data_IF_841301871614
#
_entry.id   IF_841301871614
#
_cell.length_a   1.000
_cell.length_b   1.000
_cell.length_c   1.000
_cell.angle_alpha   90.00
_cell.angle_beta   90.00
_cell.angle_gamma   90.00
#
_symmetry.space_group_name_H-M   'P 1'
#
loop_
_entity.id
_entity.type
_entity.pdbx_description
1 polymer ?
#
# COMPACT_ATOMS: atom_id res chain seq x y z
N UNK A 1 7.60 -42.43 11.90
CA UNK A 1 7.90 -41.13 11.95
C UNK A 1 8.63 -40.70 10.79
N UNK A 2 8.58 -39.32 10.09
CA UNK A 2 9.69 -39.35 8.89
C UNK A 2 10.72 -38.34 9.71
N UNK A 3 10.65 -37.60 10.84
CA UNK A 3 11.78 -36.98 11.34
C UNK A 3 11.36 -37.83 13.18
N UNK A 4 13.47 -38.15 12.66
CA UNK A 4 13.88 -38.59 14.12
C UNK A 4 14.01 -37.92 15.17
N UNK A 5 14.17 -38.57 16.40
CA UNK A 5 14.47 -37.43 17.96
C UNK A 5 15.41 -36.90 17.74
N UNK A 6 16.42 -37.02 17.33
CA UNK A 6 17.89 -36.29 16.98
C UNK A 6 17.97 -35.74 15.61
N UNK A 7 17.18 -35.31 15.02
CA UNK A 7 17.22 -34.82 13.68
C UNK A 7 17.98 -33.75 13.73
N UNK A 8 17.08 -32.34 14.91
CA UNK A 8 17.91 -31.19 14.50
C UNK A 8 19.53 -31.37 15.07
N UNK A 9 19.68 -32.60 15.79
CA UNK A 9 20.89 -32.97 16.26
C UNK A 9 21.92 -33.06 15.18
N UNK A 10 21.49 -34.04 14.75
CA UNK A 10 22.50 -34.33 13.22
C UNK A 10 22.59 -33.41 11.95
N UNK A 11 22.13 -32.15 12.22
CA UNK A 11 22.39 -31.20 11.28
C UNK A 11 23.63 -30.64 10.82
N UNK A 12 24.60 -30.98 9.76
CA UNK A 12 26.00 -30.11 9.54
C UNK A 12 25.81 -29.38 8.27
N UNK A 13 26.39 -28.40 8.56
CA UNK A 13 26.83 -27.51 6.95
C UNK A 13 27.08 -27.99 5.46
N UNK A 14 26.05 -27.78 4.77
CA UNK A 14 26.90 -28.04 3.49
C UNK A 14 27.53 -27.20 3.04
N UNK A 15 28.96 -27.35 2.51
CA UNK A 15 29.26 -26.25 1.80
C UNK A 15 28.93 -26.19 0.20
N UNK A 16 28.48 -25.00 -0.18
CA UNK A 16 27.91 -24.34 -1.00
C UNK A 16 28.39 -25.50 -2.69
N UNK A 17 29.37 -25.81 -2.79
CA UNK A 17 29.87 -26.69 -4.06
C UNK A 17 29.19 -27.77 -3.69
N UNK A 18 29.61 -28.28 -2.69
CA UNK A 18 28.45 -29.99 -3.05
C UNK A 18 26.98 -29.81 -3.17
N UNK A 19 26.51 -29.17 -2.61
CA UNK A 19 25.43 -28.95 -2.79
C UNK A 19 25.18 -29.08 -4.51
N UNK A 20 25.69 -28.08 -5.28
CA UNK A 20 25.46 -28.21 -6.65
C UNK A 20 25.76 -29.51 -6.93
N UNK A 21 27.15 -29.92 -7.00
CA UNK A 21 27.40 -31.58 -7.21
C UNK A 21 26.46 -32.86 -6.74
N UNK A 22 26.05 -32.55 -5.60
CA UNK A 22 24.78 -33.35 -5.23
C UNK A 22 23.78 -33.32 -6.05
N UNK A 23 22.98 -31.84 -6.04
CA UNK A 23 21.79 -31.76 -7.32
C UNK A 23 21.93 -32.20 -9.00
N UNK A 24 23.76 -32.37 -8.92
CA UNK A 24 23.94 -32.91 -10.33
C UNK A 24 24.14 -34.45 -10.70
N UNK A 25 24.29 -35.17 -9.35
CA UNK A 25 24.52 -36.20 -9.56
C UNK A 25 23.54 -36.94 -9.66
N UNK A 26 23.53 -38.36 -10.56
CA UNK A 26 22.53 -39.00 -11.44
C UNK A 26 21.87 -40.22 -10.21
N UNK A 27 22.14 -40.38 -9.16
CA UNK A 27 21.65 -40.53 -7.48
C UNK A 27 21.48 -39.37 -6.82
N UNK A 28 21.03 -38.31 -7.12
CA UNK A 28 20.14 -37.48 -5.74
C UNK A 28 19.31 -37.94 -5.42
N UNK A 29 19.42 -37.39 -3.84
CA UNK A 29 18.04 -37.25 -3.34
C UNK A 29 16.56 -37.02 -3.70
N UNK A 30 15.56 -37.91 -4.09
CA UNK A 30 14.73 -37.51 -4.20
C UNK A 30 14.08 -36.30 -3.13
N UNK A 31 12.92 -35.48 -3.53
CA UNK A 31 12.31 -34.96 -2.68
C UNK A 31 11.05 -35.81 -1.93
N UNK A 32 10.99 -35.94 -0.77
CA UNK A 32 10.71 -36.27 0.26
C UNK A 32 9.52 -35.75 0.67
N UNK A 33 9.24 -34.07 0.44
CA UNK A 33 8.07 -33.76 1.07
C UNK A 33 8.55 -32.21 1.31
N UNK A 34 7.54 -31.27 1.35
CA UNK A 34 7.48 -29.96 1.77
C UNK A 34 7.02 -29.79 3.17
N UNK A 35 7.39 -28.86 4.44
CA UNK A 35 6.44 -28.26 5.20
C UNK A 35 6.62 -27.02 5.12
N UNK A 36 5.54 -26.44 5.53
CA UNK A 36 5.50 -25.08 5.75
C UNK A 36 5.16 -24.15 6.91
N UNK A 37 6.52 -23.45 7.64
CA UNK A 37 6.30 -22.86 8.71
C UNK A 37 5.60 -21.07 8.15
N UNK A 38 5.06 -20.88 8.90
CA UNK A 38 4.54 -19.38 9.10
C UNK A 38 4.90 -18.63 10.36
N UNK A 39 4.70 -19.22 11.20
CA UNK A 39 4.58 -18.70 13.11
C UNK A 39 5.09 -19.55 14.43
N UNK A 40 4.65 -20.90 13.70
CA UNK A 40 5.54 -21.94 14.49
C UNK A 40 6.72 -21.28 15.11
N UNK A 41 7.74 -21.01 14.36
CA UNK A 41 8.76 -20.75 15.08
C UNK A 41 8.66 -19.03 14.06
N UNK A 42 9.22 -17.73 14.80
CA UNK A 42 9.15 -16.41 14.20
C UNK A 42 9.84 -16.98 13.68
N UNK A 43 10.40 -16.11 11.93
CA UNK A 43 10.96 -16.30 11.04
C UNK A 43 12.28 -15.24 11.58
N UNK A 44 12.01 -14.52 12.39
CA UNK A 44 13.40 -13.73 12.91
C UNK A 44 14.02 -14.74 13.89
N UNK A 45 13.19 -15.19 15.20
CA UNK A 45 14.37 -16.38 15.63
C UNK A 45 14.89 -17.66 15.40
N UNK A 46 14.03 -18.28 13.85
CA UNK A 46 14.88 -19.16 13.23
C UNK A 46 15.93 -18.51 12.11
N UNK A 47 15.76 -17.62 11.54
CA UNK A 47 17.10 -16.93 10.94
C UNK A 47 18.34 -16.57 11.81
N UNK A 48 18.45 -16.23 13.24
CA UNK A 48 19.08 -15.51 14.09
C UNK A 48 19.65 -16.85 14.87
N UNK A 49 18.71 -18.10 14.32
CA UNK A 49 19.14 -19.20 15.14
C UNK A 49 20.38 -19.93 13.93
N UNK A 50 20.20 -20.09 12.71
CA UNK A 50 20.74 -21.09 12.14
C UNK A 50 21.89 -19.84 11.59
N UNK A 51 21.88 -18.43 12.26
CA UNK A 51 23.75 -17.57 11.87
C UNK A 51 24.31 -17.73 12.93
N UNK A 52 23.72 -18.67 14.33
CA UNK A 52 24.52 -18.51 15.91
C UNK A 52 24.94 -19.87 15.60
N UNK A 53 24.56 -20.46 15.02
CA UNK A 53 24.83 -22.55 15.10
C UNK A 53 25.61 -22.45 13.93
N UNK A 54 25.05 -22.00 12.69
CA UNK A 54 26.05 -22.44 11.20
C UNK A 54 26.41 -21.36 10.68
N UNK A 55 26.14 -20.04 11.00
CA UNK A 55 26.98 -19.29 10.37
C UNK A 55 25.85 -18.16 9.04
N UNK A 56 26.67 -17.96 7.48
CA UNK A 56 25.82 -17.00 6.88
C UNK A 56 25.33 -18.23 6.13
N UNK A 57 23.97 -17.72 5.70
CA UNK A 57 22.68 -18.50 4.25
C UNK A 57 24.41 -19.42 3.69
N UNK A 58 23.91 -20.39 3.15
CA UNK A 58 24.64 -21.64 2.20
C UNK A 58 23.83 -22.33 1.23
N UNK A 59 22.74 -22.42 0.65
CA UNK A 59 21.79 -22.20 -0.23
C UNK A 59 21.87 -21.70 -1.45
N UNK A 60 21.60 -23.00 -2.29
CA UNK A 60 22.05 -21.82 -3.62
C UNK A 60 20.95 -20.38 -4.16
N UNK A 61 19.93 -20.60 -3.50
CA UNK A 61 19.01 -19.33 -4.08
C UNK A 61 19.85 -17.76 -3.51
N UNK A 62 20.69 -18.06 -2.19
CA UNK A 62 21.62 -16.89 -2.04
C UNK A 62 22.70 -16.36 -2.62
N UNK A 63 23.06 -17.19 -3.68
CA UNK A 63 24.01 -16.40 -4.80
C UNK A 63 23.37 -16.02 -6.21
N UNK A 64 22.28 -16.64 -6.31
CA UNK A 64 21.61 -15.68 -7.49
C UNK A 64 20.73 -14.76 -7.16
N UNK A 65 20.46 -14.44 -5.43
CA UNK A 65 19.73 -13.12 -5.15
C UNK A 65 20.68 -11.89 -5.55
N UNK A 66 19.58 -10.69 -5.87
CA UNK A 66 20.14 -9.37 -5.75
C UNK A 66 20.50 -9.00 -4.53
N UNK A 67 21.06 -7.83 -4.24
CA UNK A 67 21.82 -7.37 -3.11
C UNK A 67 20.44 -6.02 -2.86
N UNK A 68 19.48 -6.34 -2.76
CA UNK A 68 18.03 -5.92 -2.32
C UNK A 68 16.80 -6.54 -1.65
N UNK A 69 15.79 -6.18 -1.80
CA UNK A 69 14.40 -6.86 -1.05
C UNK A 69 13.92 -7.60 -1.93
N UNK A 70 14.35 -7.47 -3.36
CA UNK A 70 13.06 -7.64 -4.41
C UNK A 70 13.63 -8.97 -5.00
N UNK A 71 13.61 -9.67 -3.93
CA UNK A 71 13.73 -11.45 -4.42
C UNK A 71 12.57 -12.35 -3.80
N UNK A 72 12.49 -13.30 -4.63
CA UNK A 72 11.78 -14.44 -4.23
C UNK A 72 11.86 -15.23 -3.43
N UNK A 73 12.75 -16.02 -2.74
CA UNK A 73 13.92 -16.73 -2.08
C UNK A 73 14.63 -15.60 -0.69
N UNK A 74 14.27 -14.84 0.33
CA UNK A 74 15.54 -14.02 1.16
C UNK A 74 16.27 -14.21 1.34
N UNK A 75 16.43 -15.74 2.08
CA UNK A 75 17.57 -16.46 2.44
C UNK A 75 17.50 -18.17 2.15
N UNK A 76 18.21 -19.00 2.43
CA UNK A 76 18.33 -20.21 2.06
C UNK A 76 19.54 -20.66 2.94
N UNK A 77 19.09 -21.60 3.61
CA UNK A 77 19.95 -23.06 4.75
C UNK A 77 19.99 -23.92 3.64
N UNK A 78 20.73 -24.57 3.95
CA UNK A 78 20.80 -26.51 3.38
C UNK A 78 21.98 -26.92 4.44
N UNK A 79 20.98 -28.30 5.07
CA UNK A 79 21.97 -29.34 6.01
C UNK A 79 21.49 -30.04 5.47
N UNK A 80 23.04 -31.09 5.99
CA UNK A 80 23.00 -32.57 5.74
C UNK A 80 22.18 -33.21 6.90
N UNK A 81 21.32 -34.38 6.93
CA UNK A 81 21.56 -35.00 7.96
C UNK A 81 21.41 -36.39 8.07
N UNK A 82 21.24 -37.43 9.06
CA UNK A 82 21.01 -38.94 9.07
C UNK A 82 20.31 -39.28 7.79
N UNK A 83 19.40 -39.03 7.39
CA UNK A 83 18.62 -39.51 6.07
C UNK A 83 18.72 -38.72 4.94
N UNK A 84 19.07 -37.37 4.63
CA UNK A 84 18.91 -37.07 3.24
C UNK A 84 19.67 -35.62 3.55
N UNK A 85 18.72 -34.45 3.58
CA UNK A 85 19.15 -33.17 3.20
C UNK A 85 17.80 -32.47 3.37
N UNK A 86 17.71 -31.68 4.29
CA UNK A 86 17.15 -30.53 4.62
C UNK A 86 17.14 -28.75 4.00
N UNK A 87 16.28 -28.28 3.35
CA UNK A 87 16.69 -26.85 2.57
C UNK A 87 15.27 -26.12 3.77
N UNK A 88 16.02 -24.71 4.12
CA UNK A 88 14.60 -24.10 5.26
C UNK A 88 14.94 -22.62 3.84
N UNK A 89 13.80 -22.42 2.85
CA UNK A 89 13.89 -20.92 2.64
C UNK A 89 13.00 -20.11 3.24
N UNK A 90 13.25 -18.47 3.02
CA UNK A 90 12.20 -17.84 3.77
C UNK A 90 12.27 -17.03 2.33
N UNK A 91 10.34 -17.48 2.26
CA UNK A 91 9.80 -16.61 1.53
C UNK A 91 9.27 -14.49 2.09
N UNK A 92 7.88 -14.06 1.30
CA UNK A 92 7.48 -13.28 1.58
C UNK A 92 6.33 -13.75 2.72
N UNK A 93 5.67 -15.00 2.96
CA UNK A 93 4.06 -15.09 3.65
C UNK A 93 4.71 -16.72 4.76
N UNK A 94 6.09 -16.83 4.41
CA UNK A 94 6.36 -18.28 5.17
C UNK A 94 7.48 -18.86 4.66
N UNK A 95 8.45 -19.57 5.66
CA UNK A 95 9.11 -20.34 4.79
C UNK A 95 9.09 -22.15 5.10
N UNK A 96 9.33 -22.46 3.78
CA UNK A 96 9.27 -23.19 3.35
C UNK A 96 10.70 -24.62 3.84
N UNK A 97 10.54 -25.61 4.36
CA UNK A 97 11.15 -27.07 4.62
C UNK A 97 11.28 -27.53 3.98
N UNK A 98 11.72 -28.04 2.77
CA UNK A 98 12.41 -29.18 1.45
C UNK A 98 13.12 -30.09 2.19
N UNK A 99 12.91 -31.59 2.05
CA UNK A 99 13.28 -32.55 2.18
C UNK A 99 13.84 -33.35 1.40
N UNK A 100 14.72 -33.95 1.24
CA UNK A 100 15.02 -34.87 0.16
C UNK A 100 16.20 -35.84 0.38
N UNK A 101 15.53 -37.18 0.42
CA UNK A 101 15.80 -38.40 1.02
C UNK A 101 15.01 -39.05 2.27
N UNK A 102 15.09 -39.65 2.80
CA UNK A 102 14.86 -40.32 3.66
C UNK A 102 12.99 -41.03 3.18
N UNK A 103 12.16 -41.01 4.25
CA UNK A 103 10.66 -41.37 4.90
C UNK A 103 10.31 -39.93 4.19
N UNK A 104 9.24 -40.09 3.51
CA UNK A 104 8.31 -38.78 3.19
C UNK A 104 7.73 -38.50 4.66
N UNK A 105 7.76 -36.89 4.39
CA UNK A 105 6.80 -36.56 5.61
C UNK A 105 5.95 -34.88 5.57
N UNK A 106 4.84 -35.38 6.56
CA UNK A 106 3.72 -35.03 6.15
C UNK A 106 3.39 -33.59 7.07
N UNK A 107 2.21 -32.91 7.31
CA UNK A 107 1.93 -31.81 7.81
C UNK A 107 2.01 -32.02 8.92
N UNK A 108 1.40 -33.07 9.89
CA UNK A 108 1.61 -33.33 11.63
C UNK A 108 2.81 -33.55 11.97
N UNK A 109 4.51 -33.61 10.97
CA UNK A 109 5.84 -33.33 11.50
C UNK A 109 6.10 -32.24 11.71
N UNK A 110 5.51 -31.35 11.46
CA UNK A 110 5.78 -29.79 11.81
C UNK A 110 5.56 -29.70 13.22
N UNK A 111 5.01 -29.84 14.16
CA UNK A 111 4.72 -29.78 15.79
C UNK A 111 6.42 -31.06 16.05
N UNK A 112 6.86 -31.53 15.34
CA UNK A 112 8.28 -32.12 15.61
C UNK A 112 9.05 -32.47 15.47
N UNK A 113 9.15 -30.86 14.42
CA UNK A 113 10.38 -30.51 13.66
C UNK A 113 10.67 -28.99 14.79
N UNK A 114 9.70 -28.46 14.57
CA UNK A 114 9.40 -27.06 15.68
C UNK A 114 10.04 -26.73 17.04
N UNK A 115 9.41 -28.06 18.03
CA UNK A 115 9.97 -28.34 19.34
C UNK A 115 11.21 -28.81 19.24
N UNK A 116 11.75 -29.92 18.54
CA UNK A 116 13.54 -30.07 18.46
C UNK A 116 14.10 -28.64 18.08
N UNK A 117 13.50 -27.56 17.03
CA UNK A 117 14.54 -26.66 16.78
C UNK A 117 14.45 -25.63 17.73
N UNK A 118 13.12 -25.50 18.85
CA UNK A 118 12.89 -24.77 20.08
C UNK A 118 13.88 -25.16 20.86
N UNK A 119 13.93 -26.38 21.07
CA UNK A 119 14.56 -27.16 22.28
C UNK A 119 16.05 -26.72 21.99
N UNK A 120 16.72 -26.53 20.79
CA UNK A 120 18.13 -26.67 20.58
C UNK A 120 18.12 -25.06 20.96
N UNK A 121 17.47 -24.21 20.82
CA UNK A 121 17.67 -22.57 21.19
C UNK A 121 18.65 -22.70 22.38
N UNK A 122 18.37 -23.18 23.49
CA UNK A 122 19.01 -23.06 24.77
C UNK A 122 20.32 -23.11 23.89
N UNK A 123 20.96 -24.08 23.30
CA UNK A 123 22.07 -24.30 23.45
C UNK A 123 22.99 -23.05 22.76
N UNK A 124 22.50 -21.89 22.34
CA UNK A 124 22.90 -21.17 21.21
C UNK A 124 22.23 -19.77 21.37
N UNK A 125 21.66 -19.80 22.92
CA UNK A 125 20.56 -18.37 22.90
C UNK A 125 21.79 -17.25 23.20
N UNK A 126 22.96 -17.00 23.87
CA UNK A 126 23.95 -16.23 23.93
C UNK A 126 24.36 -15.70 22.21
N UNK A 127 25.07 -16.34 21.34
CA UNK A 127 25.36 -15.82 19.95
C UNK A 127 24.12 -15.63 19.17
N UNK A 128 22.72 -16.07 19.22
CA UNK A 128 21.69 -15.86 18.72
C UNK A 128 21.24 -14.25 19.07
N UNK A 129 21.70 -13.45 20.61
CA UNK A 129 21.34 -12.17 21.00
C UNK A 129 22.23 -11.54 19.97
N UNK A 130 23.47 -12.13 20.09
CA UNK A 130 24.62 -11.34 19.33
C UNK A 130 24.50 -10.63 18.26
N UNK A 131 23.83 -12.09 17.33
CA UNK A 131 23.57 -12.07 15.59
C UNK A 131 22.50 -10.83 15.46
N UNK A 132 21.47 -11.49 16.60
CA UNK A 132 19.90 -10.53 16.62
C UNK A 132 20.33 -9.01 16.77
N UNK A 133 21.36 -8.32 17.71
CA UNK A 133 21.97 -7.16 17.91
C UNK A 133 22.61 -6.44 16.50
N UNK A 134 23.12 -7.41 15.44
CA UNK A 134 23.79 -6.65 14.06
C UNK A 134 22.52 -6.80 13.33
N UNK A 135 21.60 -6.80 13.36
CA UNK A 135 20.31 -6.60 12.67
C UNK A 135 19.81 -5.29 12.41
N UNK A 136 19.43 -4.62 11.53
CA UNK A 136 18.51 -3.30 11.80
C UNK A 136 17.03 -3.41 12.13
N UNK A 137 16.37 -2.63 13.14
CA UNK A 137 15.36 -2.60 13.52
C UNK A 137 14.36 -1.59 12.47
N UNK A 138 13.32 -2.09 12.08
CA UNK A 138 12.38 -1.31 11.49
C UNK A 138 11.46 -1.65 11.27
N UNK A 139 10.62 -0.13 11.27
CA UNK A 139 8.74 -0.68 11.56
C UNK A 139 8.49 -0.39 10.30
N UNK A 140 7.42 -1.02 9.42
CA UNK A 140 6.73 -0.77 8.38
C UNK A 140 5.91 0.10 9.17
N UNK A 141 5.12 0.93 8.10
CA UNK A 141 4.18 1.86 8.29
C UNK A 141 3.50 2.57 6.82
N UNK A 142 1.80 2.56 6.90
CA UNK A 142 1.00 3.25 5.24
C UNK A 142 1.67 4.83 5.55
N UNK A 143 2.02 5.28 4.52
CA UNK A 143 2.17 6.75 4.27
C UNK A 143 1.15 7.38 3.94
N UNK A 144 0.44 7.98 5.11
CA UNK A 144 -1.18 8.77 5.09
C UNK A 144 -0.88 9.86 3.92
N UNK A 145 -0.10 10.31 3.45
CA UNK A 145 -0.29 11.04 2.36
C UNK A 145 -0.14 10.71 1.27
N UNK A 146 0.25 9.33 0.45
CA UNK A 146 -0.25 8.76 -0.01
C UNK A 146 -1.46 7.89 -0.38
N UNK A 147 -1.76 7.25 0.57
CA UNK A 147 -3.23 6.63 1.27
C UNK A 147 -4.29 8.24 0.48
N UNK A 148 -4.17 9.04 0.58
CA UNK A 148 -5.19 10.11 0.47
C UNK A 148 -5.40 10.82 -1.36
N UNK A 149 -3.60 11.08 -1.46
CA UNK A 149 -3.55 11.02 -3.02
C UNK A 149 -3.91 10.18 -3.64
N UNK A 150 -3.61 8.88 -3.48
CA UNK A 150 -4.40 7.90 -4.12
C UNK A 150 -5.67 7.38 -4.19
N UNK A 151 -6.80 7.77 -2.99
CA UNK A 151 -7.96 8.17 -2.66
C UNK A 151 -8.85 9.23 -3.71
N UNK A 152 -8.31 10.25 -3.54
CA UNK A 152 -7.86 11.78 -4.15
C UNK A 152 -8.15 10.88 -5.70
N UNK A 153 -6.91 10.38 -6.43
CA UNK A 153 -7.01 9.79 -7.52
C UNK A 153 -8.18 9.28 -8.16
N UNK A 154 -8.29 8.09 -7.28
CA UNK A 154 -9.61 7.27 -7.62
C UNK A 154 -10.42 7.70 -8.40
N UNK A 155 -11.29 8.56 -7.39
CA UNK A 155 -12.29 9.18 -6.88
C UNK A 155 -12.71 10.20 -8.33
N UNK A 156 -11.33 10.85 -8.67
CA UNK A 156 -10.92 12.11 -9.66
C UNK A 156 -11.46 10.89 -11.05
N UNK A 157 -10.73 10.22 -11.36
CA UNK A 157 -10.67 8.93 -12.42
C UNK A 157 -12.12 8.49 -12.27
N UNK A 158 -13.06 8.29 -11.30
CA UNK A 158 -14.32 7.54 -11.46
C UNK A 158 -15.48 9.22 -11.99
N UNK A 159 -15.26 10.08 -11.52
CA UNK A 159 -16.11 11.46 -12.13
C UNK A 159 -15.85 11.42 -13.38
N UNK A 160 -14.25 11.80 -13.64
CA UNK A 160 -14.37 11.33 -14.72
C UNK A 160 -14.53 10.58 -16.03
N UNK A 161 -15.19 9.46 -15.58
CA UNK A 161 -15.82 8.07 -16.58
C UNK A 161 -17.12 8.40 -16.50
N UNK A 162 -17.96 9.39 -15.34
CA UNK A 162 -19.19 9.50 -14.96
C UNK A 162 -19.64 10.85 -16.67
N UNK A 163 -18.67 11.19 -17.27
CA UNK A 163 -18.94 11.94 -18.79
C UNK A 163 -19.79 13.48 -18.03
N UNK A 164 -20.12 13.53 -16.77
CA UNK A 164 -20.79 14.98 -16.44
C UNK A 164 -20.39 16.17 -17.16
N UNK A 165 -21.61 16.34 -18.23
CA UNK A 165 -21.71 17.51 -19.33
C UNK A 165 -23.04 18.31 -18.95
N UNK A 166 -22.88 19.08 -17.55
CA UNK A 166 -23.77 20.02 -17.24
C UNK A 166 -24.63 20.94 -18.09
N UNK A 167 -23.74 21.18 -19.00
CA UNK A 167 -24.70 22.43 -20.46
C UNK A 167 -25.45 21.77 -21.34
N UNK A 168 -24.41 20.35 -21.59
CA UNK A 168 -25.08 19.80 -23.05
C UNK A 168 -26.01 18.58 -22.28
N UNK A 169 -25.99 18.45 -21.27
CA UNK A 169 -27.27 17.22 -20.78
C UNK A 169 -27.87 18.10 -19.96
N UNK A 170 -28.19 19.13 -19.95
CA UNK A 170 -29.43 19.66 -19.36
C UNK A 170 -30.60 19.39 -20.33
N UNK A 171 -31.56 18.79 -19.42
CA UNK A 171 -32.94 18.63 -19.98
C UNK A 171 -33.90 19.52 -19.77
N UNK A 172 -34.39 19.09 -21.26
CA UNK A 172 -35.30 20.11 -21.36
C UNK A 172 -36.70 20.10 -20.65
N UNK A 173 -37.42 21.67 -20.47
CA UNK A 173 -38.67 21.49 -19.81
C UNK A 173 -39.54 20.74 -20.79
N UNK A 174 -40.62 20.18 -19.95
CA UNK A 174 -41.59 19.31 -20.85
C UNK A 174 -43.10 20.27 -21.12
N UNK A 175 -42.74 20.72 -22.28
CA UNK A 175 -43.55 21.08 -22.97
C UNK A 175 -44.50 20.58 -23.95
N UNK A 176 -44.47 19.69 -23.99
CA UNK A 176 -45.56 18.44 -24.41
C UNK A 176 -45.48 17.09 -23.98
N UNK A 177 -46.81 16.08 -23.65
CA UNK A 177 -46.64 15.29 -23.41
C UNK A 177 -45.96 14.35 -23.53
N UNK A 178 -45.32 14.25 -25.08
CA UNK A 178 -44.64 13.36 -25.84
C UNK A 178 -42.76 13.83 -24.70
N UNK A 179 -42.80 14.58 -24.73
CA UNK A 179 -41.47 14.85 -23.85
C UNK A 179 -41.20 14.60 -22.49
N UNK A 180 -41.77 13.80 -21.92
CA UNK A 180 -41.65 12.67 -20.88
C UNK A 180 -41.36 11.52 -21.03
N UNK A 181 -39.57 11.39 -20.78
CA UNK A 181 -38.60 10.40 -20.48
C UNK A 181 -38.60 10.11 -19.08
N UNK A 182 -39.26 9.27 -18.59
CA UNK A 182 -39.01 9.06 -16.64
C UNK A 182 -37.52 7.99 -16.90
N UNK A 183 -37.10 7.31 -17.45
CA UNK A 183 -35.70 6.09 -17.74
C UNK A 183 -35.14 7.09 -17.93
N UNK A 184 -34.98 8.20 -18.88
CA UNK A 184 -34.04 9.29 -19.04
C UNK A 184 -33.54 9.59 -18.16
N UNK A 185 -34.24 10.58 -17.24
CA UNK A 185 -34.45 11.55 -16.25
C UNK A 185 -33.54 10.69 -14.89
N UNK A 186 -34.13 9.00 -14.26
CA UNK A 186 -33.65 8.38 -13.78
C UNK A 186 -31.84 8.47 -14.03
N UNK A 187 -31.42 7.87 -15.16
CA UNK A 187 -30.26 7.31 -15.40
C UNK A 187 -29.27 8.84 -15.33
N UNK A 188 -29.86 9.91 -15.65
CA UNK A 188 -29.22 11.50 -15.75
C UNK A 188 -28.84 11.76 -14.23
N UNK A 189 -30.25 11.22 -12.97
CA UNK A 189 -30.06 11.74 -11.64
C UNK A 189 -29.06 10.77 -10.95
N UNK A 190 -29.06 9.61 -11.32
CA UNK A 190 -28.37 8.74 -10.87
C UNK A 190 -26.98 8.99 -10.61
N UNK A 191 -26.47 9.27 -11.96
CA UNK A 191 -25.23 9.63 -13.02
C UNK A 191 -24.77 11.14 -11.84
N UNK A 192 -25.49 11.86 -12.11
CA UNK A 192 -25.21 13.08 -11.23
C UNK A 192 -25.07 12.95 -10.05
N UNK A 193 -25.84 12.32 -9.12
CA UNK A 193 -25.85 11.65 -7.62
C UNK A 193 -24.57 11.41 -7.44
N UNK A 194 -24.31 10.38 -8.14
CA UNK A 194 -22.69 9.75 -8.00
C UNK A 194 -21.62 10.56 -7.91
N UNK A 195 -22.07 11.37 -9.21
CA UNK A 195 -20.53 12.29 -9.44
C UNK A 195 -20.45 13.23 -8.41
N UNK A 196 -21.67 13.95 -7.90
CA UNK A 196 -21.77 14.75 -6.96
C UNK A 196 -21.26 14.52 -5.69
N UNK A 197 -21.36 13.25 -5.04
CA UNK A 197 -20.67 12.66 -4.04
C UNK A 197 -19.96 12.50 -4.45
N UNK A 198 -18.94 12.06 -5.02
CA UNK A 198 -17.85 11.74 -5.42
C UNK A 198 -16.81 13.10 -5.28
N UNK A 199 -17.81 14.12 -6.40
CA UNK A 199 -16.94 15.64 -6.06
C UNK A 199 -17.24 16.09 -5.07
N UNK A 200 -17.83 15.96 -4.12
CA UNK A 200 -18.06 16.69 -2.45
C UNK A 200 -16.65 15.98 -1.58
N UNK A 201 -16.37 14.63 -1.94
CA UNK A 201 -15.92 13.57 -1.01
C UNK A 201 -14.17 13.77 -1.37
N UNK A 202 -13.71 14.07 -2.46
CA UNK A 202 -12.94 14.70 -3.36
C UNK A 202 -12.49 16.18 -2.72
N UNK A 203 -13.15 17.48 -2.76
CA UNK A 203 -13.32 18.59 -2.30
C UNK A 203 -12.86 18.85 -0.87
N UNK A 204 -13.47 17.62 -0.08
CA UNK A 204 -13.18 17.40 1.46
C UNK A 204 -12.12 16.80 1.46
N UNK A 205 -11.68 16.48 0.57
CA UNK A 205 -10.14 15.42 1.61
C UNK A 205 -8.81 16.44 0.64
N UNK A 206 -9.12 17.28 0.05
CA UNK A 206 -8.05 17.99 -0.34
C UNK A 206 -6.92 18.50 0.30
N UNK A 207 -7.50 19.71 1.55
CA UNK A 207 -6.98 19.98 2.48
C UNK A 207 -6.37 19.14 2.99
N UNK A 208 -6.92 18.29 3.72
CA UNK A 208 -6.24 17.38 4.24
C UNK A 208 -5.52 16.29 3.80
N UNK A 209 -5.56 16.38 2.88
CA UNK A 209 -4.37 15.99 1.84
C UNK A 209 -3.15 16.70 1.62
N UNK A 210 -3.32 17.36 1.47
CA UNK A 210 -2.02 19.05 1.76
C UNK A 210 -1.45 18.65 2.79
N UNK A 211 -2.19 19.09 3.95
CA UNK A 211 -1.94 18.64 5.53
C UNK A 211 -1.01 17.60 6.11
N UNK A 212 -1.98 16.37 5.29
CA UNK A 212 -0.89 15.03 5.37
C UNK A 212 0.51 15.08 4.88
N UNK A 213 0.43 16.09 3.05
CA UNK A 213 1.82 16.13 3.06
C UNK A 213 2.88 17.15 4.27
N UNK A 214 2.37 18.21 4.66
CA UNK A 214 2.84 19.33 5.97
C UNK A 214 3.72 17.99 6.62
N UNK A 215 2.55 17.19 7.38
CA UNK A 215 2.98 16.47 8.27
C UNK A 215 3.84 15.18 7.98
N UNK A 216 4.33 14.86 6.71
CA UNK A 216 4.83 13.80 6.11
C UNK A 216 6.60 14.63 5.96
N UNK A 217 6.27 15.82 5.87
CA UNK A 217 7.66 16.60 5.66
C UNK A 217 8.02 16.91 7.20
N UNK A 218 7.59 17.43 8.10
CA UNK A 218 7.60 17.45 9.81
C UNK A 218 8.45 16.36 9.99
N UNK A 219 7.54 14.91 10.00
CA UNK A 219 7.84 13.51 10.27
C UNK A 219 9.27 12.96 9.69
N UNK A 220 9.77 13.35 8.49
CA UNK A 220 10.13 13.12 7.53
C UNK A 220 12.00 13.73 8.02
N UNK A 221 11.78 15.13 8.08
CA UNK A 221 12.90 16.12 8.07
C UNK A 221 12.89 16.93 9.18
N UNK A 222 12.22 16.37 10.32
CA UNK A 222 12.41 17.14 11.70
C UNK A 222 13.89 17.13 12.27
N UNK A 223 14.18 18.07 12.58
CA UNK A 223 15.76 18.39 13.03
C UNK A 223 15.66 17.46 14.46
N UNK A 224 16.75 16.68 14.89
CA UNK A 224 17.14 15.97 15.84
C UNK A 224 16.89 16.45 17.21
N UNK A 225 17.56 17.68 17.35
CA UNK A 225 17.07 18.35 19.03
C UNK A 225 15.42 18.87 19.26
N UNK A 226 14.75 18.71 17.73
CA UNK A 226 13.37 19.05 18.13
C UNK A 226 12.39 17.54 18.25
N UNK A 227 13.07 16.82 17.64
CA UNK A 227 12.46 14.99 17.70
C UNK A 227 12.70 14.47 18.93
N UNK A 228 13.79 14.65 19.81
CA UNK A 228 14.38 14.10 20.74
C UNK A 228 13.39 14.54 21.87
N UNK A 229 13.13 15.83 21.98
CA UNK A 229 12.13 17.01 22.99
C UNK A 229 10.84 16.67 22.53
N UNK A 230 10.07 15.86 23.63
CA UNK A 230 8.55 15.28 23.10
C UNK A 230 7.94 16.21 23.43
N UNK A 231 8.32 17.38 24.42
CA UNK A 231 7.43 18.40 24.62
C UNK A 231 7.38 19.66 23.23
N UNK A 232 8.63 19.59 22.59
CA UNK A 232 9.17 20.48 21.35
C UNK A 232 8.13 19.73 19.80
N UNK A 233 8.56 18.35 20.00
CA UNK A 233 7.92 17.92 19.36
C UNK A 233 6.33 17.46 19.00
N UNK A 234 6.13 17.48 20.19
CA UNK A 234 4.17 17.64 20.45
C UNK A 234 3.76 19.22 19.95
N UNK A 235 4.62 20.24 20.55
CA UNK A 235 3.86 21.25 20.22
C UNK A 235 4.04 21.53 18.65
N UNK A 236 5.61 21.36 17.68
CA UNK A 236 5.79 21.62 16.46
C UNK A 236 4.24 20.92 16.06
N UNK A 237 3.99 19.63 16.10
CA UNK A 237 2.95 19.18 15.59
C UNK A 237 1.50 19.62 15.17
N UNK A 238 1.24 19.99 16.90
CA UNK A 238 0.07 20.31 17.23
C UNK A 238 -0.27 22.54 16.51
N UNK A 239 0.45 22.65 15.73
CA UNK A 239 0.55 24.31 15.39
C UNK A 239 -0.86 23.73 14.16
N UNK A 240 -1.54 25.11 14.14
CA UNK A 240 -2.39 26.00 13.14
C UNK A 240 -1.86 25.13 11.72
N UNK A 241 -1.93 24.91 10.85
CA UNK A 241 -1.57 25.08 9.44
C UNK A 241 -0.36 25.78 8.48
N UNK A 242 -0.89 26.56 8.79
CA UNK A 242 -0.49 28.46 8.60
C UNK A 242 0.80 28.53 9.19
N UNK A 243 1.12 28.20 10.28
CA UNK A 243 2.44 28.24 11.48
C UNK A 243 3.02 27.02 11.38
N UNK A 244 2.71 26.01 11.00
CA UNK A 244 3.43 24.68 10.54
C UNK A 244 4.28 25.39 9.16
N UNK A 245 3.74 25.78 8.45
CA UNK A 245 3.83 25.53 7.45
C UNK A 245 5.14 26.81 7.14
N UNK A 246 4.98 28.00 7.73
CA UNK A 246 5.55 29.06 7.89
C UNK A 246 6.99 28.57 8.78
N UNK A 247 7.14 28.26 9.53
CA UNK A 247 8.03 27.18 10.38
C UNK A 247 8.86 26.09 9.86
N UNK A 248 8.34 25.46 8.94
CA UNK A 248 9.05 24.16 8.15
C UNK A 248 11.00 24.44 8.12
N UNK A 249 11.17 25.64 7.60
CA UNK A 249 12.46 25.95 7.72
C UNK A 249 12.81 25.78 8.64
N UNK A 250 12.50 25.96 10.21
CA UNK A 250 13.35 26.38 11.19
C UNK A 250 13.12 25.06 11.52
N UNK A 251 12.21 24.16 11.60
CA UNK A 251 11.98 22.87 12.70
C UNK A 251 12.38 21.66 11.36
N UNK A 252 12.70 21.65 10.58
CA UNK A 252 13.12 20.77 9.36
C UNK A 252 14.75 20.94 8.94
N UNK A 253 15.34 20.16 8.57
CA UNK A 253 16.72 19.90 7.71
C UNK A 253 16.01 19.88 6.52
N UNK A 254 17.14 20.67 5.59
CA UNK A 254 16.86 20.19 3.84
C UNK A 254 16.41 21.33 3.44
N UNK A 255 15.71 22.60 4.11
CA UNK A 255 15.36 23.48 3.13
C UNK A 255 16.71 24.40 2.72
N UNK A 256 16.59 24.72 1.69
CA UNK A 256 17.07 25.90 1.06
C UNK A 256 16.98 27.46 0.99
N UNK A 257 15.43 27.51 1.29
CA UNK A 257 15.30 28.52 1.60
C UNK A 257 13.75 28.68 2.64
N UNK A 258 13.62 30.13 3.43
CA UNK A 258 12.45 29.90 3.77
C UNK A 258 11.27 30.04 3.18
N UNK A 259 9.73 29.31 3.55
CA UNK A 259 9.17 29.19 3.01
C UNK A 259 8.34 30.73 3.32
N UNK A 260 7.61 31.73 2.12
CA UNK A 260 7.28 32.68 2.03
C UNK A 260 5.44 32.33 1.63
N UNK A 261 5.16 32.27 2.92
CA UNK A 261 3.29 32.10 3.14
C UNK A 261 3.13 33.15 2.24
N UNK A 262 3.08 34.33 1.94
CA UNK A 262 2.72 35.12 1.19
C UNK A 262 2.54 34.75 -0.32
N UNK A 263 2.93 34.02 -0.46
CA UNK A 263 3.42 33.32 -2.14
C UNK A 263 2.15 33.18 -3.05
N UNK A 264 1.68 33.13 -3.95
CA UNK A 264 0.85 32.88 -4.72
C UNK A 264 -0.15 31.36 -4.17
N UNK A 265 1.24 30.27 -4.13
CA UNK A 265 0.59 28.85 -3.76
C UNK A 265 -0.25 29.03 -2.59
N UNK A 266 0.50 29.57 -1.32
CA UNK A 266 0.05 29.70 -0.09
C UNK A 266 -1.13 30.22 -0.06
N UNK A 267 -1.47 31.06 -0.82
CA UNK A 267 -2.45 32.28 -0.47
C UNK A 267 -3.79 31.28 -0.98
N UNK A 268 -3.68 30.58 -2.52
CA UNK A 268 -4.90 30.01 -2.80
C UNK A 268 -4.97 28.84 -1.93
N UNK A 269 -4.15 27.91 -1.33
CA UNK A 269 -4.09 26.81 -0.45
C UNK A 269 -5.27 27.70 0.54
N UNK A 270 -4.96 28.30 1.11
CA UNK A 270 -5.67 28.89 2.12
C UNK A 270 -6.53 29.46 2.07
N UNK A 271 -7.14 29.87 0.68
CA UNK A 271 -8.40 30.71 0.43
C UNK A 271 -9.40 28.81 0.20
N UNK A 272 -8.94 27.87 -0.35
CA UNK A 272 -9.28 26.77 -0.51
C UNK A 272 -9.93 26.00 0.81
N UNK A 273 -8.89 25.73 1.85
CA UNK A 273 -9.09 25.66 3.50
C UNK A 273 -10.66 26.61 3.92
N UNK A 274 -10.17 27.85 3.78
CA UNK A 274 -11.59 28.25 4.02
C UNK A 274 -12.87 28.13 3.37
N UNK A 275 -12.65 27.75 2.57
CA UNK A 275 -14.18 28.06 1.70
C UNK A 275 -14.33 26.39 2.05
N UNK A 276 -13.87 25.31 2.46
CA UNK A 276 -13.77 24.08 2.63
C UNK A 276 -14.75 24.01 4.22
N UNK A 277 -14.12 25.03 4.64
CA UNK A 277 -15.29 25.05 6.22
C UNK A 277 -15.97 25.07 5.80
N UNK A 278 -16.77 26.53 5.09
CA UNK A 278 -18.29 26.88 4.67
C UNK A 278 -18.63 25.36 4.08
N UNK A 279 -18.26 24.16 3.39
CA UNK A 279 -18.74 23.33 2.84
C UNK A 279 -18.83 22.17 3.85
N UNK A 280 -17.74 21.76 5.31
CA UNK A 280 -17.94 20.79 5.88
C UNK A 280 -18.49 20.93 7.46
N UNK A 281 -18.69 22.55 7.41
CA UNK A 281 -19.34 22.85 8.44
C UNK A 281 -20.70 23.26 7.91
N UNK A 282 -21.42 22.67 7.10
CA UNK A 282 -22.71 23.15 6.89
C UNK A 282 -23.16 24.24 6.96
N UNK A 283 -22.36 25.62 7.08
CA UNK A 283 -23.12 26.52 7.25
C UNK A 283 -23.86 27.08 6.59
N UNK A 284 -25.04 27.30 6.86
CA UNK A 284 -26.67 28.39 6.20
C UNK A 284 -26.41 29.27 5.92
N UNK A 285 -25.54 30.03 5.01
CA UNK A 285 -25.72 31.06 4.54
C UNK A 285 -26.49 31.05 3.34
N UNK A 286 -27.41 31.68 3.69
CA UNK A 286 -29.33 31.83 2.88
C UNK A 286 -28.41 32.70 1.44
N UNK A 287 -27.68 33.89 1.27
CA UNK A 287 -27.75 34.52 0.43
C UNK A 287 -26.60 33.74 -0.56
N UNK A 288 -25.83 32.43 -0.49
CA UNK A 288 -25.27 31.48 -1.14
C UNK A 288 -25.91 30.40 -1.35
N UNK A 289 -27.10 30.03 -0.71
CA UNK A 289 -27.77 28.69 -0.48
C UNK A 289 -29.24 29.11 -1.59
N UNK A 290 -29.37 29.80 -1.66
CA UNK A 290 -31.20 30.31 -2.21
C UNK A 290 -31.03 30.02 -3.57
N UNK A 291 -31.68 29.28 -4.06
CA UNK A 291 -32.01 28.79 -5.39
C UNK A 291 -32.97 29.29 -5.95
N UNK A 292 -34.36 29.66 -4.91
CA UNK A 292 -35.45 30.55 -5.75
C UNK A 292 -36.23 31.19 -4.92
N UNK A 293 -37.32 31.80 -4.89
CA UNK A 293 -38.25 33.11 -4.63
C UNK A 293 -39.19 32.43 -5.25
N UNK A 294 -40.12 32.12 -3.99
CA UNK A 294 -41.46 31.79 -3.96
C UNK A 294 -42.48 32.68 -2.75
N UNK A 295 -43.51 33.73 -3.08
CA UNK A 295 -44.87 34.17 -2.34
C UNK A 295 -45.60 32.91 -2.21
N UNK A 296 -46.13 33.33 -0.85
CA UNK A 296 -47.46 32.11 -0.69
C UNK A 296 -48.42 32.59 -0.27
N UNK A 297 -50.03 32.37 -0.82
CA UNK A 297 -51.09 32.59 -0.44
C UNK A 297 -51.71 31.51 0.37
N UNK A 298 -51.70 31.97 1.94
CA UNK A 298 -51.72 30.65 2.11
C UNK A 298 -50.68 29.38 2.28
N UNK A 299 -51.71 27.94 1.24
CA UNK A 299 -50.76 26.99 0.95
C UNK A 299 -50.45 26.81 -0.46
N UNK A 300 -51.19 28.25 -1.22
CA UNK A 300 -50.39 27.97 -2.43
C UNK A 300 -49.28 28.68 -2.79
N UNK A 301 -48.23 28.25 -3.37
CA UNK A 301 -46.91 28.67 -4.16
C UNK A 301 -47.26 29.34 -4.92
N UNK A 302 -46.71 31.07 -5.52
CA UNK A 302 -46.80 32.12 -6.30
C UNK A 302 -44.99 32.35 -6.80
N UNK A 303 -44.62 31.36 -7.32
CA UNK A 303 -43.44 31.61 -7.73
C UNK A 303 -42.99 32.81 -8.48
N UNK A 304 -41.76 33.58 -7.98
CA UNK A 304 -41.29 35.19 -8.58
C UNK A 304 -40.89 34.50 -9.76
N UNK A 305 -40.20 33.54 -10.05
CA UNK A 305 -39.84 33.63 -11.55
C UNK A 305 -39.68 31.98 -11.57
N UNK A 306 -40.34 31.89 -13.01
CA UNK A 306 -40.10 30.33 -13.45
C UNK A 306 -38.94 29.86 -13.65
N UNK A 307 -38.37 28.88 -13.29
CA UNK A 307 -36.29 28.03 -13.82
C UNK A 307 -37.01 26.24 -14.46
N UNK A 308 -36.06 26.53 -14.84
CA UNK A 308 -36.33 24.88 -15.88
C UNK A 308 -36.36 23.61 -14.23
N UNK A 309 -36.85 22.83 -15.27
CA UNK A 309 -36.43 21.41 -14.32
C UNK A 309 -35.07 20.75 -14.01
N UNK A 310 -34.34 21.00 -14.69
CA UNK A 310 -32.88 21.07 -14.48
C UNK A 310 -32.30 21.97 -13.59
N UNK A 311 -32.67 23.40 -14.00
CA UNK A 311 -32.12 24.60 -12.81
C UNK A 311 -32.92 24.56 -11.45
N UNK A 312 -33.85 23.55 -10.98
CA UNK A 312 -34.68 23.27 -9.69
C UNK A 312 -34.29 21.92 -9.07
N UNK A 313 -33.50 20.97 -9.79
CA UNK A 313 -32.94 19.70 -9.79
C UNK A 313 -31.40 19.47 -9.54
N UNK A 314 -30.97 19.03 -10.55
CA UNK A 314 -29.14 18.73 -10.78
C UNK A 314 -28.49 20.52 -10.76
N UNK A 315 -28.97 20.94 -11.35
CA UNK A 315 -28.37 22.53 -11.26
C UNK A 315 -28.33 22.94 -10.43
N UNK A 316 -28.97 22.61 -9.04
CA UNK A 316 -28.89 23.21 -7.75
C UNK A 316 -27.64 22.60 -7.25
N UNK A 317 -27.41 21.42 -7.23
CA UNK A 317 -26.83 20.84 -6.46
C UNK A 317 -25.35 20.49 -7.32
N UNK A 318 -25.38 20.76 -8.58
CA UNK A 318 -24.44 20.70 -9.40
C UNK A 318 -23.25 22.47 -9.31
N UNK A 319 -24.08 23.62 -8.98
CA UNK A 319 -23.47 24.79 -8.53
C UNK A 319 -23.07 24.90 -7.04
N UNK A 320 -24.04 24.49 -6.15
CA UNK A 320 -23.31 23.92 -4.50
C UNK A 320 -22.10 23.21 -4.45
N UNK A 321 -22.40 22.11 -4.86
CA UNK A 321 -21.26 21.06 -4.90
C UNK A 321 -19.79 21.39 -5.78
N UNK A 322 -19.95 22.61 -6.62
CA UNK A 322 -18.91 23.01 -6.66
C UNK A 322 -18.19 22.34 -7.95
N UNK A 323 -18.71 21.41 -9.00
CA UNK A 323 -18.44 20.54 -9.84
C UNK A 323 -17.61 21.02 -10.52
N UNK A 324 -17.68 22.14 -11.35
CA UNK A 324 -16.90 23.38 -12.01
C UNK A 324 -15.73 23.72 -11.40
N UNK A 325 -15.46 23.88 -10.23
CA UNK A 325 -13.75 24.34 -9.57
C UNK A 325 -13.36 22.72 -8.71
N UNK A 326 -13.40 21.81 -8.84
CA UNK A 326 -13.01 20.60 -8.70
C UNK A 326 -11.44 20.86 -9.07
N UNK A 327 -11.57 20.91 -10.64
CA UNK A 327 -10.00 20.52 -11.57
C UNK A 327 -9.46 21.53 -11.35
N UNK A 328 -9.76 23.02 -10.86
CA UNK A 328 -8.92 24.49 -10.06
C UNK A 328 -8.10 23.74 -8.73
N UNK A 329 -9.56 23.06 -7.76
CA UNK A 329 -8.87 22.96 -6.50
C UNK A 329 -8.12 22.18 -6.69
N UNK A 330 -7.87 21.03 -7.03
CA UNK A 330 -7.09 19.43 -7.42
C UNK A 330 -5.49 20.61 -8.01
N UNK A 331 -5.63 21.40 -8.66
CA UNK A 331 -3.81 22.24 -9.20
C UNK A 331 -3.80 23.01 -7.87
N UNK A 332 -4.51 23.50 -7.27
CA UNK A 332 -4.14 25.06 -5.77
C UNK A 332 -3.20 23.71 -5.44
N UNK A 333 -3.91 22.57 -4.67
CA UNK A 333 -2.76 21.83 -3.57
C UNK A 333 -1.84 21.19 -4.29
N UNK A 334 -2.02 20.85 -5.65
CA UNK A 334 -0.46 20.11 -6.29
C UNK A 334 0.70 21.23 -6.49
N UNK A 335 0.03 22.45 -6.92
CA UNK A 335 0.68 23.76 -6.61
C UNK A 335 1.10 24.23 -5.50
N UNK A 336 0.40 24.02 -4.25
CA UNK A 336 1.34 24.44 -3.14
C UNK A 336 2.27 22.76 -2.41
N UNK A 337 1.87 22.04 -2.96
CA UNK A 337 2.68 20.77 -2.21
C UNK A 337 4.17 20.90 -3.50
N UNK A 338 3.95 21.52 -4.55
CA UNK A 338 5.22 21.65 -5.72
C UNK A 338 6.01 22.63 -4.89
N UNK A 339 5.54 24.09 -4.65
CA UNK A 339 6.15 25.03 -3.92
C UNK A 339 6.54 24.67 -2.67
N UNK A 340 6.27 23.95 -1.82
CA UNK A 340 6.87 23.40 -1.08
C UNK A 340 7.94 22.77 -1.15
N UNK A 341 7.94 21.95 -1.90
CA UNK A 341 9.17 20.98 -2.74
C UNK A 341 10.58 21.96 -3.14
N UNK A 342 10.08 23.36 -3.65
CA UNK A 342 10.69 24.16 -4.23
C UNK A 342 11.87 24.80 -3.30
N UNK A 343 11.14 24.99 -1.89
CA UNK A 343 11.74 25.42 -1.19
C UNK A 343 13.02 24.52 -0.74
N UNK A 344 12.90 22.77 -1.00
CA UNK A 344 13.75 22.13 -0.61
C UNK A 344 15.43 21.82 -1.53
N UNK A 345 16.24 21.70 -0.38
CA UNK A 345 17.22 21.25 -1.35
C UNK A 345 17.32 20.40 -2.45
N UNK A 346 18.19 20.40 -3.50
CA UNK A 346 17.64 19.38 -4.93
C UNK A 346 17.79 17.89 -4.56
N UNK A 347 18.45 17.37 -3.28
CA UNK A 347 18.78 15.83 -2.95
C UNK A 347 17.57 15.92 -2.35
N UNK A 348 17.18 16.50 -1.28
CA UNK A 348 16.26 16.28 -0.06
C UNK A 348 14.46 16.23 -1.48
N UNK A 349 14.56 17.14 -2.13
CA UNK A 349 13.01 17.09 -3.00
C UNK A 349 13.03 15.80 -3.59
N UNK A 350 14.25 15.64 -4.23
CA UNK A 350 14.09 13.91 -4.84
C UNK A 350 13.64 12.90 -4.08
N UNK A 351 14.21 13.18 -2.55
CA UNK A 351 13.95 11.71 -1.78
C UNK A 351 12.63 12.33 -0.96
N UNK A 352 12.07 13.19 -0.88
CA UNK A 352 10.89 13.84 -0.66
C UNK A 352 9.61 13.26 -1.67
N UNK A 353 9.92 13.78 -3.31
CA UNK A 353 8.95 12.70 -4.38
C UNK A 353 9.14 11.80 -4.35
N UNK A 354 10.43 10.87 -3.82
CA UNK A 354 10.03 9.60 -3.94
C UNK A 354 9.09 9.04 -2.71
N UNK A 355 9.65 9.63 -1.28
CA UNK A 355 8.31 8.81 -0.30
C UNK A 355 7.43 9.37 -0.40
N UNK A 356 7.04 10.81 -1.39
CA UNK A 356 5.74 11.01 -1.18
C UNK A 356 4.53 10.38 -2.72
N UNK A 357 5.08 9.48 -3.18
CA UNK A 357 4.72 8.36 -3.96
C UNK A 357 4.49 6.95 -3.69
N UNK A 358 5.30 6.51 -2.50
CA UNK A 358 5.05 5.44 -2.12
C UNK A 358 4.59 5.01 -0.85
N UNK A 359 3.77 4.05 -0.80
CA UNK A 359 2.73 3.80 0.00
C UNK A 359 3.15 3.39 1.16
N UNK A 360 4.17 2.23 0.85
CA UNK A 360 4.91 1.07 2.62
C UNK A 360 6.22 1.87 2.56
N UNK A 361 6.59 2.50 4.16
CA UNK A 361 7.68 3.13 3.96
C UNK A 361 7.93 2.16 5.35
N UNK A 362 9.22 2.29 5.48
CA UNK A 362 10.10 1.94 6.94
C UNK A 362 10.74 2.99 7.34
N UNK A 363 10.47 2.60 8.78
CA UNK A 363 11.25 3.90 9.75
C UNK A 363 11.92 2.61 10.71
N UNK A 364 13.50 3.29 10.52
CA UNK A 364 14.50 2.61 11.67
C UNK A 364 14.55 3.44 12.68
N UNK A 365 14.14 2.10 13.98
CA UNK A 365 14.01 2.74 15.72
C UNK A 365 15.76 2.98 15.75
N UNK A 366 16.66 2.84 15.47
CA UNK A 366 17.86 3.17 16.37
C UNK A 366 18.62 4.36 15.16
N UNK A 367 18.24 4.43 13.94
CA UNK A 367 18.68 5.82 13.22
C UNK A 367 17.75 6.74 13.04
N UNK A 368 16.60 6.49 13.03
CA UNK A 368 15.57 7.40 13.08
C UNK A 368 15.39 7.53 11.37
N UNK A 369 16.05 6.97 10.89
CA UNK A 369 15.65 7.07 9.18
C UNK A 369 14.66 6.47 8.70
N UNK A 370 14.20 6.77 7.23
CA UNK A 370 12.71 6.35 6.08
C UNK A 370 13.70 5.92 5.77
N UNK A 371 12.68 4.90 4.87
CA UNK A 371 13.31 4.02 3.61
C UNK A 371 12.32 3.31 3.37
N UNK A 372 12.17 2.94 1.38
CA UNK A 372 11.71 1.77 1.27
C UNK A 372 11.87 0.85 1.27
N UNK A 373 11.51 -0.29 2.11
CA UNK A 373 12.18 -1.29 2.40
C UNK A 373 11.96 -2.75 1.34
N UNK A 374 10.90 -2.43 0.64
CA UNK A 374 10.35 -3.64 -0.19
C UNK A 374 9.55 -2.79 -1.57
N UNK A 375 9.81 -3.60 -2.57
CA UNK A 375 9.50 -3.44 -3.96
C UNK A 375 7.79 -3.30 -3.70
N UNK A 376 7.28 -2.60 -5.14
CA UNK A 376 5.90 -2.22 -5.59
C UNK A 376 5.28 -3.15 -5.60
N UNK A 377 5.91 -4.39 -6.07
CA UNK A 377 5.09 -5.39 -6.15
C UNK A 377 5.67 -6.79 -5.54
N UNK A 378 4.81 -7.49 -5.01
CA UNK A 378 5.40 -8.54 -4.15
C UNK A 378 5.22 -10.02 -5.57
N UNK A 379 5.82 -10.92 -5.60
CA UNK A 379 5.88 -12.20 -6.22
C UNK A 379 5.55 -13.22 -5.55
N UNK A 380 5.57 -14.72 -5.29
CA UNK A 380 4.97 -15.57 -4.60
C UNK A 380 4.90 -16.86 -5.47
N UNK A 381 5.56 -18.19 -5.24
CA UNK A 381 5.36 -19.47 -5.95
C UNK A 381 4.37 -20.25 -4.86
N UNK A 382 4.27 -21.25 -5.18
CA UNK A 382 3.96 -22.45 -4.47
C UNK A 382 4.20 -23.90 -4.78
N UNK A 383 4.82 -24.26 -4.42
CA UNK A 383 5.40 -26.13 -5.28
C UNK A 383 3.74 -27.23 -5.17
N UNK A 384 3.94 -27.61 -6.25
CA UNK A 384 2.39 -28.48 -6.16
C UNK A 384 3.36 -29.74 -6.66
N UNK A 385 3.42 -30.68 -6.35
CA UNK A 385 3.60 -32.00 -6.30
C UNK A 385 2.96 -32.72 -6.85
N UNK A 386 2.51 -32.96 -8.08
CA UNK A 386 1.35 -34.04 -8.43
C UNK A 386 1.34 -35.48 -8.00
N UNK A 387 0.54 -36.06 -7.77
CA UNK A 387 0.73 -37.50 -7.22
C UNK A 387 1.56 -38.89 -8.04
N UNK A 388 1.20 -38.48 -9.14
CA UNK A 388 1.59 -39.88 -10.29
C UNK A 388 2.84 -39.27 -11.46
N UNK A 389 4.03 -40.25 -10.93
CA UNK A 389 4.85 -40.03 -12.01
C UNK A 389 6.30 -39.61 -12.66
N UNK A 390 6.97 -39.61 -10.78
CA UNK A 390 8.43 -38.64 -11.11
C UNK A 390 8.44 -37.63 -11.57
N UNK A 391 7.51 -36.54 -12.18
CA UNK A 391 8.04 -35.53 -12.62
C UNK A 391 8.28 -34.25 -11.47
N UNK A 392 9.24 -33.70 -11.90
CA UNK A 392 9.28 -32.07 -10.90
C UNK A 392 8.19 -31.44 -10.86
N UNK A 393 8.52 -31.32 -9.56
CA UNK A 393 7.08 -30.05 -9.05
C UNK A 393 6.96 -29.06 -10.13
N UNK A 394 5.38 -29.18 -10.17
CA UNK A 394 4.92 -28.03 -11.23
C UNK A 394 4.84 -26.82 -10.08
N UNK A 395 5.70 -25.40 -10.85
CA UNK A 395 5.58 -24.05 -9.64
C UNK A 395 4.72 -23.45 -10.73
N UNK A 396 3.61 -23.07 -9.48
CA UNK A 396 2.76 -22.11 -9.86
C UNK A 396 3.43 -20.36 -9.76
N UNK A 397 3.25 -20.00 -10.13
CA UNK A 397 3.96 -18.31 -9.99
C UNK A 397 2.99 -17.33 -9.50
N UNK A 398 2.58 -16.75 -8.86
CA UNK A 398 1.51 -15.63 -8.71
C UNK A 398 2.18 -14.46 -8.25
N UNK A 399 2.29 -13.41 -9.15
CA UNK A 399 2.75 -12.30 -9.24
C UNK A 399 1.79 -10.91 -8.57
N UNK A 400 1.52 -10.18 -7.48
CA UNK A 400 0.62 -9.29 -7.15
C UNK A 400 1.24 -7.32 -7.56
N UNK A 401 1.00 -7.23 -9.09
CA UNK A 401 1.36 -5.96 -9.30
C UNK A 401 0.16 -4.82 -8.80
N UNK A 402 -0.45 -4.79 -7.47
CA UNK A 402 -0.94 -4.08 -7.04
C UNK A 402 -1.07 -3.35 -5.71
N UNK A 403 -0.25 -2.63 -5.06
CA UNK A 403 -0.62 -2.53 -3.57
C UNK A 403 -1.29 -0.81 -3.48
N UNK A 404 -2.40 -0.60 -4.97
CA UNK A 404 -2.88 0.76 -5.42
C UNK A 404 -3.97 0.65 -6.17
N UNK A 405 -4.31 -0.10 -6.85
CA UNK A 405 -5.81 -0.47 -7.80
C UNK A 405 -6.20 -1.90 -7.73
N UNK A 406 -7.41 -1.53 -7.15
CA UNK A 406 -8.24 -2.77 -7.31
C UNK A 406 -8.91 -2.99 -8.63
N UNK A 407 -8.17 -4.16 -9.24
CA UNK A 407 -8.72 -4.21 -10.72
C UNK A 407 -9.71 -5.46 -10.15
N UNK A 408 -11.01 -5.78 -10.95
CA UNK A 408 -11.52 -6.64 -10.56
C UNK A 408 -10.81 -7.78 -10.97
N UNK A 409 -11.03 -9.12 -10.92
CA UNK A 409 -10.70 -10.64 -11.08
C UNK A 409 -11.10 -10.88 -12.77
N UNK A 410 -9.85 -10.97 -13.10
CA UNK A 410 -10.12 -11.69 -14.44
C UNK A 410 -10.65 -12.46 -14.76
N UNK A 411 -11.38 -12.99 -15.86
CA UNK A 411 -12.26 -13.96 -16.09
C UNK A 411 -10.91 -15.35 -16.23
N UNK A 412 -11.69 -16.62 -14.96
CA UNK A 412 -10.58 -17.72 -15.39
C UNK A 412 -10.83 -18.56 -16.68
N UNK A 413 -10.36 -18.40 -17.82
CA UNK A 413 -10.54 -19.51 -18.85
C UNK A 413 -9.84 -21.07 -18.54
N UNK A 414 -11.03 -21.56 -18.18
CA UNK A 414 -10.10 -23.15 -18.64
C UNK A 414 -10.81 -23.49 -20.12
N UNK A 415 -9.07 -23.74 -20.34
CA UNK A 415 -9.52 -24.26 -21.67
C UNK A 415 -9.21 -26.02 -21.38
N UNK A 416 -10.64 -26.06 -21.82
CA UNK A 416 -10.73 -28.00 -21.86
C UNK A 416 -10.70 -27.74 -23.51
N UNK A 417 -9.33 -29.25 -23.37
CA UNK A 417 -9.22 -30.43 -24.41
C UNK A 417 -10.07 -31.03 -24.85
N UNK A 418 -10.54 -30.93 -26.22
CA UNK A 418 -11.91 -30.94 -27.08
C UNK A 418 -11.31 -32.72 -27.42
N UNK A 419 -11.68 -33.58 -26.73
CA UNK A 419 -11.14 -35.04 -27.29
C UNK A 419 -12.15 -34.96 -28.45
N UNK A 420 -11.22 -35.53 -29.76
CA UNK A 420 -11.37 -35.61 -31.10
C UNK A 420 -11.14 -37.56 -31.00
N UNK A 421 -12.14 -38.20 -30.96
CA UNK A 421 -11.85 -39.73 -31.58
C UNK A 421 -13.57 -40.13 -31.54
N UNK A 422 -13.78 -39.91 -33.10
CA UNK A 422 -14.60 -41.55 -34.11
C UNK A 422 -15.54 -42.20 -33.11
N UNK A 423 -16.67 -41.86 -33.21
CA UNK A 423 -17.52 -42.79 -34.28
C UNK A 423 -18.98 -42.03 -34.69
#
# INVERSE_FOLDING_TARGET
MAIPSDFVASWKFIHPKDIVEMLNAPDRPKASGVLILRNEIPPADLYVYFAARFGAPNGIQNFLRRNDSDNLVHWEWAFRTSTGMVMFQELNFRTEVWFFGGEPVEAGDIAILTSQVKMDFSNYGRKMSEVRKSLEDWTEFVNPYRRLASAVENMVQEIDQLELRPEDQALPDINSAEQFFPDLWGDIADRYSKGLGLCFGVRSMLPVMAESYVNLLLFVLMRPEIKMDERLKEHTIRQPIDIRVKTLHMNCIGFEKAINYGDEACKQYHSLVNERNDLLHGNVVLEKLKFNEVYFNGTVPIFKQYRSMWERTIGVDVKAVGLQRLKNEIKVVEGFVRYLNSCLKPNVQKQMERIARTRDLGFNKKTGRIGILFAHHMVDFFPSFDNDDGQSPNIHVCASSDAGAARPPAPTSTVSKGDNERS
#
